data_IF_137456276352
#
_entry.id   IF_137456276352
#
_cell.length_a   1.000
_cell.length_b   1.000
_cell.length_c   1.000
_cell.angle_alpha   90.00
_cell.angle_beta   90.00
_cell.angle_gamma   90.00
#
_symmetry.space_group_name_H-M   'P 1'
#
loop_
_entity.id
_entity.type
_entity.pdbx_description
1 polymer ?
#
# COMPACT_ATOMS: atom_id res chain seq x y z
N UNK A 1 13.05 15.85 -5.13
CA UNK A 1 12.09 15.17 -5.21
C UNK A 1 10.75 15.72 -4.81
N UNK A 2 10.07 15.86 -5.96
CA UNK A 2 9.07 16.24 -6.27
C UNK A 2 7.66 16.82 -5.00
N UNK A 3 7.80 16.25 -3.96
CA UNK A 3 7.03 16.35 -2.73
C UNK A 3 7.70 17.71 -1.90
N UNK A 4 9.05 17.68 -2.21
CA UNK A 4 9.87 18.95 -1.30
C UNK A 4 9.39 20.29 -2.00
N UNK A 5 9.19 20.31 -3.34
CA UNK A 5 8.59 21.92 -3.98
C UNK A 5 7.23 21.79 -3.65
N UNK A 6 6.07 21.37 -2.99
CA UNK A 6 4.62 21.35 -2.46
C UNK A 6 4.64 21.18 -1.01
N UNK A 7 5.07 20.42 -0.29
CA UNK A 7 5.50 20.35 1.16
C UNK A 7 6.95 21.12 1.81
N UNK A 8 6.44 21.82 2.51
CA UNK A 8 7.76 22.44 3.27
C UNK A 8 8.06 21.52 4.62
N UNK A 9 7.37 20.56 4.73
CA UNK A 9 7.54 20.13 5.59
C UNK A 9 7.98 18.63 5.29
N UNK A 10 8.57 17.97 4.17
CA UNK A 10 8.61 16.72 3.30
C UNK A 10 8.80 15.57 4.51
N UNK A 11 9.29 15.98 5.33
CA UNK A 11 9.89 15.04 5.94
C UNK A 11 8.94 14.64 7.30
N UNK A 12 7.76 15.03 7.40
CA UNK A 12 6.59 14.76 8.33
C UNK A 12 6.00 13.74 7.40
N UNK A 13 5.66 13.39 6.36
CA UNK A 13 5.41 12.21 5.24
C UNK A 13 5.99 11.30 5.46
N UNK A 14 7.43 11.43 5.67
CA UNK A 14 8.28 9.96 6.13
C UNK A 14 8.14 9.73 7.40
N UNK A 15 7.96 10.95 8.26
CA UNK A 15 7.62 10.66 9.90
C UNK A 15 6.21 9.55 10.49
N UNK A 16 5.22 10.06 9.38
CA UNK A 16 3.71 9.42 9.69
C UNK A 16 3.65 8.30 8.82
N UNK A 17 4.64 7.88 7.97
CA UNK A 17 4.68 6.71 6.93
C UNK A 17 5.50 6.07 8.21
N UNK A 18 6.70 6.07 8.36
CA UNK A 18 7.42 5.06 9.21
C UNK A 18 6.52 4.96 10.57
N UNK A 19 5.83 6.17 11.44
CA UNK A 19 5.09 5.61 12.50
C UNK A 19 3.58 4.53 12.24
N UNK A 20 3.32 4.68 10.99
CA UNK A 20 2.18 4.05 10.51
C UNK A 20 2.97 2.59 10.71
N UNK A 21 3.94 2.46 9.73
CA UNK A 21 4.37 0.75 9.42
C UNK A 21 4.90 0.27 11.13
N UNK A 22 5.42 1.62 12.18
CA UNK A 22 5.96 0.91 13.33
C UNK A 22 5.18 0.05 14.27
N UNK A 23 3.77 1.25 14.37
CA UNK A 23 2.68 0.57 15.16
C UNK A 23 2.23 -0.57 14.29
N UNK A 24 2.12 -0.75 12.68
CA UNK A 24 1.49 -1.98 12.52
C UNK A 24 2.31 -2.99 12.37
N UNK A 25 3.40 -2.83 12.36
CA UNK A 25 4.71 -3.86 12.82
C UNK A 25 4.52 -4.47 14.21
N UNK A 26 4.51 -3.78 15.44
CA UNK A 26 4.25 -3.87 16.65
C UNK A 26 2.49 -4.78 17.15
N UNK A 27 1.98 -4.92 15.67
CA UNK A 27 0.77 -5.57 16.02
C UNK A 27 1.00 -7.06 14.92
N UNK A 28 -0.20 -8.20 15.16
CA UNK A 28 -0.19 -8.97 14.46
C UNK A 28 -0.35 -8.72 12.59
N UNK A 29 -0.69 -7.65 12.26
CA UNK A 29 -1.56 -6.79 11.24
C UNK A 29 0.02 -6.23 10.60
N UNK A 30 1.11 -6.33 10.80
CA UNK A 30 2.88 -5.77 10.52
C UNK A 30 2.42 -6.79 9.26
N UNK A 31 2.60 -7.95 9.73
CA UNK A 31 3.08 -9.32 8.49
C UNK A 31 2.41 -8.72 7.63
N UNK A 32 1.32 -8.47 7.13
CA UNK A 32 0.55 -8.32 5.82
C UNK A 32 1.61 -7.55 4.30
N UNK A 33 1.68 -6.47 4.63
CA UNK A 33 2.65 -5.97 3.51
C UNK A 33 3.74 -7.07 3.35
N UNK A 34 4.19 -7.90 4.17
CA UNK A 34 5.36 -8.50 3.11
C UNK A 34 5.53 -10.46 3.97
N UNK A 35 4.52 -10.65 3.54
CA UNK A 35 4.18 -12.02 3.67
C UNK A 35 2.84 -12.40 2.45
N UNK A 36 3.56 -13.63 1.62
CA UNK A 36 3.18 -14.47 0.87
C UNK A 36 2.08 -15.63 1.56
N UNK A 37 0.96 -15.69 1.06
CA UNK A 37 0.17 -16.38 1.53
C UNK A 37 0.57 -17.88 0.89
N UNK A 38 0.42 -18.74 1.62
CA UNK A 38 0.89 -20.36 1.70
C UNK A 38 -0.10 -21.20 0.90
N UNK A 39 -1.39 -20.44 0.33
CA UNK A 39 -2.09 -21.04 -0.05
C UNK A 39 -2.05 -21.34 -2.06
N UNK A 40 -1.99 -22.24 -2.51
CA UNK A 40 -2.28 -21.85 -3.63
C UNK A 40 -3.51 -21.81 -5.01
N UNK A 41 -4.40 -21.66 -3.85
CA UNK A 41 -5.82 -21.33 -4.02
C UNK A 41 -5.91 -19.43 -4.27
N UNK A 42 -6.28 -18.89 -5.66
CA UNK A 42 -5.63 -17.94 -6.09
C UNK A 42 -7.10 -17.70 -5.71
N UNK A 43 -8.60 -17.76 -5.71
CA UNK A 43 -9.22 -17.31 -5.03
C UNK A 43 -9.45 -16.83 -3.35
N UNK A 44 -8.51 -17.35 -3.09
CA UNK A 44 -8.35 -17.07 -1.50
C UNK A 44 -7.50 -15.96 -2.03
N UNK A 45 -6.47 -16.11 -2.78
CA UNK A 45 -5.21 -15.04 -2.87
C UNK A 45 -5.91 -13.59 -2.74
N UNK A 46 -6.71 -14.08 -4.01
CA UNK A 46 -7.31 -12.48 -4.98
C UNK A 46 -8.36 -11.92 -2.99
N UNK A 47 -9.47 -12.29 -2.56
CA UNK A 47 -9.90 -12.09 -1.46
C UNK A 47 -9.33 -11.72 -0.26
N UNK A 48 -8.43 -12.42 -0.08
CA UNK A 48 -8.10 -12.35 0.99
C UNK A 48 -7.11 -10.94 1.08
N UNK A 49 -6.17 -10.82 -0.34
CA UNK A 49 -5.24 -9.84 -0.58
C UNK A 49 -6.47 -8.71 -0.75
N UNK A 50 -7.87 -8.34 -1.66
CA UNK A 50 -8.53 -7.14 -1.47
C UNK A 50 -8.55 -6.57 0.13
N UNK A 51 -9.13 -7.40 0.98
CA UNK A 51 -9.27 -7.28 2.46
C UNK A 51 -8.70 -7.03 2.89
N UNK A 52 -7.32 -7.72 3.10
CA UNK A 52 -6.02 -7.09 4.02
C UNK A 52 -5.11 -5.91 3.14
N UNK A 53 -5.14 -5.71 1.73
CA UNK A 53 -4.81 -4.69 1.18
C UNK A 53 -5.23 -3.13 1.67
N UNK A 54 -6.84 -3.42 1.61
CA UNK A 54 -7.63 -2.57 1.90
C UNK A 54 -7.29 -1.72 3.27
N UNK A 55 -7.53 -2.73 4.52
CA UNK A 55 -7.04 -2.12 6.07
C UNK A 55 -5.68 -1.73 5.94
N UNK A 56 -4.66 -2.34 5.34
CA UNK A 56 -3.29 -1.44 5.31
C UNK A 56 -3.36 -0.73 5.00
N UNK A 57 -4.08 -0.17 3.49
CA UNK A 57 -4.03 1.12 3.02
C UNK A 57 -4.36 2.10 3.42
N UNK A 58 -6.00 1.91 4.13
CA UNK A 58 -6.92 2.36 5.08
C UNK A 58 -5.90 3.05 6.58
N UNK A 59 -5.48 1.73 6.62
CA UNK A 59 -4.33 2.64 7.90
C UNK A 59 -3.06 3.23 8.02
N UNK A 60 -2.46 2.99 6.66
CA UNK A 60 -1.45 3.94 6.30
C UNK A 60 -1.59 5.15 6.03
N UNK A 61 -2.39 5.43 5.28
CA UNK A 61 -3.61 6.25 4.74
C UNK A 61 -4.27 7.27 5.59
N UNK A 62 -4.63 6.62 7.06
CA UNK A 62 -5.05 7.47 7.96
C UNK A 62 -3.95 8.14 9.01
N UNK A 63 -2.99 7.54 8.64
CA UNK A 63 -1.71 8.33 9.56
C UNK A 63 -1.27 9.73 8.41
N UNK A 64 -1.04 9.50 7.46
CA UNK A 64 -0.34 10.08 6.35
C UNK A 64 -1.87 11.44 6.10
N UNK A 65 -2.70 10.92 6.36
CA UNK A 65 -3.67 12.24 6.15
C UNK A 65 -3.33 13.05 7.02
N UNK A 66 -3.15 12.93 8.43
CA UNK A 66 -3.01 13.70 9.28
C UNK A 66 -1.28 15.31 9.37
N UNK A 67 -0.93 14.53 8.05
CA UNK A 67 -0.18 15.51 7.53
C UNK A 67 -0.78 16.55 6.55
N UNK A 68 -1.65 15.33 5.47
CA UNK A 68 -2.04 16.12 4.30
C UNK A 68 -3.61 17.07 4.75
N UNK A 69 -4.19 17.08 5.83
CA UNK A 69 -5.00 17.84 6.43
C UNK A 69 -4.84 19.04 6.65
N UNK A 70 -3.87 19.54 6.87
CA UNK A 70 -3.40 20.85 6.80
C UNK A 70 -3.03 21.40 5.70
N UNK A 71 -2.54 20.98 4.38
CA UNK A 71 -1.64 21.64 3.05
C UNK A 71 -2.67 21.04 2.12
N UNK A 72 -4.19 20.00 2.07
CA UNK A 72 -5.18 19.49 1.37
C UNK A 72 -6.66 20.13 1.48
N UNK A 73 -7.27 20.79 1.02
CA UNK A 73 -8.79 20.61 0.81
C UNK A 73 -9.15 19.28 0.66
N UNK A 74 -10.27 18.91 0.87
CA UNK A 74 -10.29 17.28 0.73
C UNK A 74 -9.60 16.10 0.87
N UNK A 75 -8.63 15.96 1.90
CA UNK A 75 -7.53 15.51 2.14
C UNK A 75 -8.23 14.43 2.97
N UNK A 76 -9.16 13.88 3.47
CA UNK A 76 -10.12 12.56 3.51
C UNK A 76 -10.21 11.70 2.67
N UNK A 77 -10.29 12.09 1.09
CA UNK A 77 -10.72 11.50 0.32
C UNK A 77 -9.09 10.18 0.30
N UNK A 78 -7.61 10.81 0.56
CA UNK A 78 -6.41 9.78 0.65
C UNK A 78 -6.46 8.64 1.43
N UNK A 79 -7.67 8.78 2.45
CA UNK A 79 -7.72 7.23 2.63
C UNK A 79 -8.29 6.47 2.04
N UNK A 80 -9.26 6.66 1.63
CA UNK A 80 -9.95 5.35 0.34
C UNK A 80 -8.81 5.76 -0.61
N UNK A 81 -8.45 6.72 -1.11
CA UNK A 81 -7.33 6.54 -2.33
C UNK A 81 -6.10 5.20 -1.91
N UNK A 82 -5.86 5.61 -0.78
CA UNK A 82 -4.72 4.81 -0.46
C UNK A 82 -5.02 3.01 0.03
N UNK A 83 -6.30 3.10 0.49
CA UNK A 83 -7.04 1.68 0.63
C UNK A 83 -7.11 0.96 -0.36
N UNK A 84 -7.96 1.49 -1.79
CA UNK A 84 -8.27 0.95 -3.20
C UNK A 84 -7.02 0.52 -3.62
N UNK A 85 -5.73 1.50 -3.46
CA UNK A 85 -4.36 1.18 -4.08
C UNK A 85 -3.47 0.02 -3.52
N UNK A 86 -3.95 0.38 -2.05
CA UNK A 86 -2.94 -0.84 -1.38
C UNK A 86 -4.20 -2.64 -1.53
N UNK A 87 -5.29 -2.51 -1.83
CA UNK A 87 -6.14 -3.80 -2.21
C UNK A 87 -5.99 -4.03 -3.16
N UNK A 88 -5.52 -3.55 -4.43
CA UNK A 88 -5.44 -3.66 -5.94
C UNK A 88 -3.99 -4.62 -6.03
N UNK A 89 -3.15 -3.37 -5.52
CA UNK A 89 -1.84 -3.84 -5.43
C UNK A 89 -1.54 -5.00 -4.75
N UNK A 90 -1.93 -5.62 -3.58
CA UNK A 90 -1.76 -6.70 -2.96
C UNK A 90 -2.18 -7.57 -3.22
N UNK A 91 -3.78 -7.74 -4.12
CA UNK A 91 -4.36 -8.71 -4.83
C UNK A 91 -3.29 -8.97 -5.81
N UNK A 92 -2.97 -8.23 -6.63
CA UNK A 92 -2.19 -8.29 -7.97
C UNK A 92 -0.59 -8.71 -7.75
N UNK A 93 -0.77 -8.73 -6.61
CA UNK A 93 0.97 -8.88 -6.77
C UNK A 93 1.14 -10.48 -6.04
N UNK A 94 0.13 -10.77 -4.94
CA UNK A 94 -0.56 -12.53 -4.85
C UNK A 94 -0.55 -13.28 -5.45
N UNK A 95 -1.83 -12.94 -6.59
CA UNK A 95 -1.71 -13.71 -7.54
C UNK A 95 -0.83 -14.11 -8.43
N UNK A 96 0.02 -12.78 -8.68
CA UNK A 96 1.04 -13.14 -9.84
C UNK A 96 2.63 -13.94 -9.06
N UNK A 97 2.18 -13.50 -7.65
CA UNK A 97 3.53 -14.59 -7.15
C UNK A 97 2.96 -16.07 -7.02
N UNK A 98 1.38 -16.19 -6.60
CA UNK A 98 1.09 -17.67 -6.60
C UNK A 98 0.97 -18.22 -7.54
N UNK A 99 0.84 -17.82 -8.83
CA UNK A 99 1.23 -18.40 -10.29
C UNK A 99 2.42 -18.90 -10.21
N UNK A 100 3.60 -17.60 -10.33
CA UNK A 100 4.52 -18.04 -10.73
C UNK A 100 5.48 -19.10 -9.74
N UNK A 101 4.55 -19.28 -8.57
CA UNK A 101 5.20 -20.14 -7.48
C UNK A 101 4.77 -21.50 -7.77
N UNK A 102 3.24 -21.73 -8.32
CA UNK A 102 2.73 -22.90 -8.82
C UNK A 102 3.40 -23.50 -9.79
N UNK A 103 4.15 -23.09 -10.82
CA UNK A 103 4.91 -23.51 -11.87
C UNK A 103 6.11 -23.57 -11.51
N UNK A 104 6.70 -22.72 -10.52
CA UNK A 104 8.36 -23.01 -10.34
C UNK A 104 8.68 -23.26 -9.36
N UNK A 105 7.66 -24.03 -7.85
CA UNK A 105 7.84 -24.22 -6.68
C UNK A 105 8.90 -23.41 -6.16
N UNK A 106 9.69 -22.34 -6.53
CA UNK A 106 10.82 -21.45 -5.67
C UNK A 106 9.72 -20.32 -4.88
N UNK A 107 10.83 -20.57 -3.75
CA UNK A 107 10.25 -19.42 -3.04
C UNK A 107 10.48 -17.69 -3.10
N UNK A 108 11.42 -17.76 -4.07
CA UNK A 108 11.61 -16.45 -4.96
C UNK A 108 10.57 -15.91 -6.20
N UNK A 109 9.04 -16.32 -5.99
CA UNK A 109 8.45 -16.24 -6.94
C UNK A 109 7.15 -15.50 -5.96
N UNK A 110 7.57 -15.97 -4.37
CA UNK A 110 6.24 -14.86 -4.12
C UNK A 110 7.15 -13.65 -3.45
N UNK A 111 8.83 -13.21 -3.70
CA UNK A 111 9.08 -12.12 -3.90
C UNK A 111 9.07 -11.17 -4.70
N UNK A 112 9.21 -12.00 -6.16
CA UNK A 112 8.62 -10.92 -7.17
C UNK A 112 7.16 -10.70 -7.48
N UNK A 113 6.32 -11.02 -6.83
CA UNK A 113 5.11 -10.88 -6.07
C UNK A 113 4.47 -9.63 -5.50
N UNK A 114 5.39 -10.03 -4.09
CA UNK A 114 5.84 -8.30 -3.16
C UNK A 114 6.72 -7.24 -3.84
N UNK A 115 7.80 -7.54 -5.08
CA UNK A 115 7.86 -6.41 -5.74
C UNK A 115 7.11 -5.82 -6.65
N UNK A 116 5.90 -6.51 -7.17
CA UNK A 116 5.40 -5.60 -8.00
C UNK A 116 4.10 -5.14 -6.99
N UNK A 117 3.92 -5.48 -5.91
CA UNK A 117 2.98 -5.07 -5.02
C UNK A 117 3.56 -4.07 -4.45
N UNK A 118 4.84 -3.22 -4.39
CA UNK A 118 5.43 -2.28 -3.49
C UNK A 118 5.38 -1.34 -4.94
N UNK A 119 5.52 -1.78 -6.30
CA UNK A 119 5.88 -0.64 -7.50
C UNK A 119 4.52 -0.20 -7.33
N UNK A 120 2.89 -1.25 -7.43
CA UNK A 120 1.65 -0.46 -7.82
C UNK A 120 1.63 0.24 -6.62
N UNK A 121 1.98 -0.09 -5.40
CA UNK A 121 1.43 0.54 -4.29
C UNK A 121 2.14 1.60 -4.87
N UNK A 122 3.16 2.12 -5.12
CA UNK A 122 3.94 3.34 -5.17
C UNK A 122 3.24 4.53 -6.03
N UNK A 123 2.89 3.36 -7.50
CA UNK A 123 2.37 4.16 -8.60
C UNK A 123 1.27 4.80 -8.04
N UNK A 124 0.30 3.59 -8.04
CA UNK A 124 -1.23 4.13 -7.74
C UNK A 124 -1.45 5.25 -6.34
N UNK A 125 -0.80 5.26 -5.48
CA UNK A 125 -0.75 6.51 -4.47
C UNK A 125 0.25 7.57 -4.91
N UNK A 126 1.20 7.31 -5.84
CA UNK A 126 1.87 8.72 -6.37
C UNK A 126 0.70 9.51 -7.56
N UNK A 127 -0.15 8.92 -8.04
CA UNK A 127 -1.44 9.13 -9.10
C UNK A 127 -2.15 9.54 -8.71
N UNK A 128 -2.65 9.33 -7.25
CA UNK A 128 -3.98 9.16 -6.35
C UNK A 128 -3.18 10.70 -5.79
N UNK A 129 -2.34 10.99 -5.46
CA UNK A 129 -1.90 12.23 -4.73
C UNK A 129 -1.46 13.14 -5.50
N UNK A 130 -0.78 13.07 -6.85
CA UNK A 130 -0.97 14.28 -8.24
C UNK A 130 -2.30 14.45 -8.46
N UNK A 131 -3.47 13.86 -8.16
CA UNK A 131 -5.25 14.23 -8.54
C UNK A 131 -5.51 14.90 -8.06
N UNK A 132 -5.14 14.37 -6.52
CA UNK A 132 -5.94 15.27 -5.17
C UNK A 132 -5.00 17.01 -5.33
N UNK A 133 -3.58 17.24 -5.63
CA UNK A 133 -2.97 18.12 -5.20
C UNK A 133 -3.80 18.83 -7.20
N UNK A 134 -3.79 18.34 -7.97
CA UNK A 134 -4.42 19.01 -8.98
C UNK A 134 -5.75 19.75 -8.85
N UNK A 135 -6.67 19.09 -8.09
CA UNK A 135 -8.38 19.68 -7.62
C UNK A 135 -8.23 20.43 -6.11
N UNK A 136 -7.03 20.59 -5.46
CA UNK A 136 -6.99 21.42 -4.32
C UNK A 136 -6.56 23.37 -5.23
#
# INVERSE_FOLDING_TARGET
MVLSRLFTHAWLWILSTFIAWTLMGGSSFGVIGWFAPRTNLIIIRLTTGLILGGITGIWVGFWQWFVLKSVLPKSYLWILLSGISWSLSLSIGWIIGGILHSVTHLFLAEVIGLIIVWLLVGMLTGIALSYLLKKS
#
